data_IF_874881343544
#
_entry.id   IF_874881343544
#
_cell.length_a   1.000
_cell.length_b   1.000
_cell.length_c   1.000
_cell.angle_alpha   90.00
_cell.angle_beta   90.00
_cell.angle_gamma   90.00
#
_symmetry.space_group_name_H-M   'P 1'
#
loop_
_entity.id
_entity.type
_entity.pdbx_description
1 polymer ?
#
# COMPACT_ATOMS: atom_id res chain seq x y z
N UNK A 1 17.84 3.89 -16.66
CA UNK A 1 17.50 3.25 -15.52
C UNK A 1 17.04 4.50 -14.21
N UNK A 2 15.67 4.83 -13.79
CA UNK A 2 15.75 5.31 -12.76
C UNK A 2 15.53 4.67 -11.28
N UNK A 3 16.68 4.96 -10.83
CA UNK A 3 17.25 4.38 -9.20
C UNK A 3 15.73 4.63 -8.88
N UNK A 4 15.04 5.72 -8.28
CA UNK A 4 14.35 6.08 -7.87
C UNK A 4 12.42 5.13 -7.74
N UNK A 5 12.56 5.35 -8.80
CA UNK A 5 11.38 4.41 -9.39
C UNK A 5 12.00 2.91 -8.81
N UNK A 6 12.58 2.14 -9.58
CA UNK A 6 13.27 0.93 -8.72
C UNK A 6 13.19 0.66 -7.62
N UNK A 7 13.77 1.65 -6.75
CA UNK A 7 13.11 2.00 -5.62
C UNK A 7 12.21 1.60 -4.79
N UNK A 8 11.26 2.24 -5.31
CA UNK A 8 9.73 2.20 -5.10
C UNK A 8 9.25 0.98 -5.27
N UNK A 9 9.29 0.38 -6.58
CA UNK A 9 9.10 -0.89 -7.29
C UNK A 9 9.38 -2.06 -6.05
N UNK A 10 10.92 -1.80 -5.81
CA UNK A 10 11.03 -2.89 -4.65
C UNK A 10 10.21 -2.69 -2.92
N UNK A 11 9.97 -1.14 -2.93
CA UNK A 11 9.54 -1.41 -1.28
C UNK A 11 8.14 -1.70 -1.62
N UNK A 12 7.53 -1.40 -3.03
CA UNK A 12 6.06 -2.00 -3.04
C UNK A 12 6.07 -3.19 -2.85
N UNK A 13 7.15 -3.95 -3.74
CA UNK A 13 7.03 -5.33 -3.27
C UNK A 13 7.09 -6.01 -2.48
N UNK A 14 7.46 -5.29 -1.31
CA UNK A 14 8.16 -6.18 0.00
C UNK A 14 7.10 -5.70 0.85
N UNK A 15 6.30 -4.66 0.49
CA UNK A 15 4.95 -4.29 1.17
C UNK A 15 3.99 -5.16 0.50
N UNK A 16 3.96 -5.82 -0.44
CA UNK A 16 2.87 -6.80 -1.42
C UNK A 16 3.06 -8.33 0.10
N UNK A 17 4.64 -8.37 0.06
CA UNK A 17 4.98 -9.61 0.87
C UNK A 17 4.56 -9.34 2.36
N UNK A 18 4.86 -8.16 3.08
CA UNK A 18 4.21 -8.26 4.29
C UNK A 18 2.60 -7.97 4.20
N UNK A 19 2.31 -7.13 3.51
CA UNK A 19 0.73 -7.35 3.60
C UNK A 19 0.16 -8.54 3.17
N UNK A 20 0.53 -9.64 2.72
CA UNK A 20 -0.06 -10.94 2.77
C UNK A 20 0.32 -11.76 2.98
N UNK A 21 0.99 -11.27 4.15
CA UNK A 21 1.89 -12.66 5.10
C UNK A 21 1.87 -11.92 6.60
N UNK A 22 1.90 -10.79 7.05
CA UNK A 22 1.89 -10.03 8.40
C UNK A 22 0.42 -9.80 8.15
N UNK A 23 0.21 -9.30 7.77
CA UNK A 23 -1.46 -8.48 7.26
C UNK A 23 -2.30 -9.65 7.33
N UNK A 24 -2.34 -10.85 6.54
CA UNK A 24 -3.29 -12.32 6.73
C UNK A 24 -3.55 -12.41 8.55
N UNK A 25 -2.17 -12.85 8.93
CA UNK A 25 -2.14 -12.84 10.83
C UNK A 25 -2.50 -12.13 11.38
N UNK A 26 -2.27 -11.04 11.52
CA UNK A 26 -2.29 -10.14 12.33
C UNK A 26 -4.08 -9.30 12.33
N UNK A 27 -4.51 -8.68 10.56
CA UNK A 27 -5.85 -8.15 10.89
C UNK A 27 -6.92 -9.20 10.52
N UNK A 28 -6.36 -10.23 9.30
CA UNK A 28 -7.32 -10.88 8.55
C UNK A 28 -7.75 -11.82 9.41
N UNK A 29 -6.96 -12.54 9.96
CA UNK A 29 -7.40 -13.73 10.86
C UNK A 29 -8.27 -13.54 12.07
N UNK A 30 -8.32 -12.19 12.71
CA UNK A 30 -8.89 -11.81 13.50
C UNK A 30 -10.21 -11.37 13.10
N UNK A 31 -10.37 -10.68 11.93
CA UNK A 31 -11.65 -10.10 11.51
C UNK A 31 -12.08 -11.50 11.14
N UNK A 32 -11.64 -12.73 10.25
CA UNK A 32 -12.93 -13.71 10.14
C UNK A 32 -13.49 -14.37 11.10
N UNK A 33 -12.57 -14.83 12.45
CA UNK A 33 -12.69 -15.10 13.68
C UNK A 33 -13.79 -14.33 14.30
N UNK A 34 -13.72 -13.19 13.94
CA UNK A 34 -15.27 -12.24 14.79
C UNK A 34 -16.39 -12.66 14.90
N UNK A 35 -17.14 -13.75 15.51
CA UNK A 35 -18.20 -14.59 15.91
C UNK A 35 -19.51 -12.77 15.97
N UNK A 36 -19.31 -11.51 16.28
CA UNK A 36 -20.25 -10.59 16.32
C UNK A 36 -19.97 -9.80 14.90
N UNK A 37 -19.41 -10.17 13.96
CA UNK A 37 -19.58 -9.33 12.58
C UNK A 37 -20.20 -10.31 11.95
N UNK A 38 -20.99 -9.58 10.96
CA UNK A 38 -22.13 -10.34 9.58
C UNK A 38 -21.29 -11.39 8.69
N UNK A 39 -21.96 -12.17 8.33
CA UNK A 39 -21.17 -13.31 7.25
C UNK A 39 -20.52 -11.93 5.75
N UNK A 40 -21.51 -11.23 5.32
CA UNK A 40 -21.63 -10.31 3.84
C UNK A 40 -19.97 -9.08 4.28
N UNK A 41 -20.91 -8.63 5.48
CA UNK A 41 -19.20 -7.54 6.33
C UNK A 41 -17.85 -8.15 6.01
N UNK A 42 -17.79 -9.80 6.73
CA UNK A 42 -16.37 -10.33 6.69
C UNK A 42 -16.03 -10.34 5.10
N UNK A 43 -16.76 -10.76 4.54
CA UNK A 43 -16.53 -11.44 3.05
C UNK A 43 -16.01 -10.49 2.01
N UNK A 44 -16.72 -8.81 2.22
CA UNK A 44 -16.46 -7.71 1.96
C UNK A 44 -15.20 -7.25 2.21
N UNK A 45 -14.97 -7.28 3.14
CA UNK A 45 -13.62 -6.90 3.71
C UNK A 45 -12.30 -7.67 3.50
N UNK A 46 -12.26 -8.80 3.01
CA UNK A 46 -11.59 -10.03 2.54
C UNK A 46 -11.58 -9.88 1.14
N UNK A 47 -12.39 -9.46 0.36
CA UNK A 47 -12.34 -9.03 -1.05
C UNK A 47 -11.37 -7.78 -0.71
N UNK A 48 -12.02 -6.79 -0.04
CA UNK A 48 -11.16 -5.44 -0.22
C UNK A 48 -9.46 -5.65 -0.33
N UNK A 49 -9.59 -6.76 1.18
CA UNK A 49 -7.87 -7.21 1.31
C UNK A 49 -7.55 -7.75 0.05
N UNK A 50 -7.81 -8.70 -0.58
CA UNK A 50 -7.05 -8.84 -1.71
C UNK A 50 -6.94 -7.93 -2.57
N UNK A 51 -7.88 -6.96 -2.86
CA UNK A 51 -8.01 -6.00 -3.77
C UNK A 51 -6.80 -4.78 -3.72
N UNK A 52 -5.99 -4.49 -2.25
CA UNK A 52 -5.05 -4.39 -2.04
C UNK A 52 -3.64 -4.91 -2.28
N UNK A 53 -3.86 -6.26 -2.21
CA UNK A 53 -2.81 -6.69 -2.74
C UNK A 53 -2.50 -7.29 -4.19
N UNK A 54 -3.65 -7.07 -4.95
CA UNK A 54 -3.39 -6.74 -6.19
C UNK A 54 -2.61 -5.43 -6.87
N UNK A 55 -3.50 -4.32 -6.13
CA UNK A 55 -2.56 -2.87 -6.49
C UNK A 55 -1.72 -3.00 -5.94
N UNK A 56 -0.82 -3.90 -5.09
CA UNK A 56 0.83 -3.77 -4.15
C UNK A 56 1.46 -4.30 -5.46
N UNK A 57 0.94 -5.72 -6.00
CA UNK A 57 2.00 -6.17 -6.93
C UNK A 57 1.66 -5.51 -8.01
N UNK A 58 0.67 -4.83 -8.82
CA UNK A 58 0.64 -4.48 -10.08
C UNK A 58 1.83 -3.12 -10.18
N UNK A 59 1.15 -2.33 -9.21
CA UNK A 59 2.38 -0.98 -8.85
C UNK A 59 3.79 -1.46 -8.59
N UNK A 60 4.15 -2.63 -7.84
CA UNK A 60 5.32 -2.74 -7.82
C UNK A 60 6.58 -3.11 -9.54
N UNK A 61 5.43 -3.93 -9.96
CA UNK A 61 5.60 -4.64 -11.39
C UNK A 61 5.69 -3.05 -12.34
N UNK A 62 4.43 -2.51 -12.18
CA UNK A 62 4.80 -1.08 -13.02
C UNK A 62 6.27 -0.12 -12.95
N UNK A 63 6.61 0.25 -11.58
CA UNK A 63 7.20 0.77 -10.85
C UNK A 63 8.56 0.47 -11.45
N UNK A 64 8.91 -1.25 -11.57
CA UNK A 64 10.18 -1.60 -11.89
C UNK A 64 10.16 -1.67 -13.24
N UNK A 65 9.15 -2.02 -13.70
CA UNK A 65 9.52 -1.68 -15.33
C UNK A 65 9.36 -0.25 -15.82
N UNK A 66 8.73 0.49 -15.30
CA UNK A 66 9.08 2.17 -15.46
C UNK A 66 10.66 2.41 -15.19
N UNK A 67 10.98 2.31 -14.09
CA UNK A 67 12.18 2.01 -13.98
C UNK A 67 13.54 1.84 -14.89
N UNK A 68 13.42 0.48 -15.62
CA UNK A 68 14.32 0.15 -16.72
C UNK A 68 14.11 0.74 -18.32
N UNK A 69 12.31 0.42 -18.48
CA UNK A 69 12.64 0.94 -19.66
C UNK A 69 12.05 2.40 -19.87
N UNK A 70 11.44 2.97 -18.79
CA UNK A 70 10.70 4.37 -19.26
C UNK A 70 10.68 4.83 -20.37
N UNK A 71 9.46 4.05 -20.61
CA UNK A 71 8.45 4.19 -22.21
C UNK A 71 7.70 5.30 -21.75
N UNK A 72 7.14 5.91 -22.91
CA UNK A 72 6.35 7.79 -22.68
C UNK A 72 5.43 7.44 -22.16
N UNK A 73 5.40 8.26 -21.64
CA UNK A 73 4.52 8.52 -20.56
C UNK A 73 4.67 7.89 -18.98
N UNK A 74 5.45 6.89 -18.91
CA UNK A 74 5.80 6.51 -17.33
C UNK A 74 5.93 7.60 -16.33
N UNK A 75 6.05 9.23 -16.86
CA UNK A 75 6.35 10.24 -15.41
C UNK A 75 4.45 10.16 -14.95
N UNK A 76 3.85 10.34 -16.26
CA UNK A 76 2.37 10.53 -15.42
C UNK A 76 1.65 9.32 -14.66
N UNK A 77 2.52 8.06 -15.11
CA UNK A 77 1.90 6.88 -14.24
C UNK A 77 2.72 6.93 -13.04
N UNK A 78 3.80 7.15 -13.25
CA UNK A 78 4.40 7.30 -11.89
C UNK A 78 3.69 8.53 -10.80
N UNK A 79 3.15 9.86 -10.90
CA UNK A 79 2.52 10.66 -10.60
C UNK A 79 1.53 10.24 -9.93
N UNK A 80 0.72 9.51 -10.45
CA UNK A 80 -0.81 8.53 -10.56
C UNK A 80 -0.32 7.23 -9.01
N UNK A 81 0.87 6.79 -9.35
CA UNK A 81 1.30 5.80 -8.34
C UNK A 81 1.20 6.58 -6.91
N UNK A 82 2.40 7.88 -7.03
CA UNK A 82 2.82 8.49 -6.05
C UNK A 82 1.37 8.95 -5.38
N UNK A 83 0.30 9.53 -6.18
CA UNK A 83 -0.78 10.18 -5.25
C UNK A 83 -1.63 8.66 -4.68
N UNK A 84 -1.71 7.51 -5.75
CA UNK A 84 -2.40 6.46 -5.01
C UNK A 84 -1.82 5.96 -3.95
N UNK A 85 -0.64 5.83 -3.72
CA UNK A 85 0.14 5.83 -1.77
C UNK A 85 -0.44 6.54 -1.27
N UNK A 86 -0.42 7.46 -1.64
CA UNK A 86 -0.07 9.00 -0.64
C UNK A 86 -1.58 8.78 0.19
N UNK A 87 -2.42 8.95 -1.38
CA UNK A 87 -3.84 8.68 -0.33
C UNK A 87 -4.01 7.59 0.72
N UNK A 88 -3.40 6.09 0.37
CA UNK A 88 -3.22 5.05 1.25
C UNK A 88 -3.01 5.41 2.87
N UNK A 89 -1.45 5.88 2.47
CA UNK A 89 -0.92 6.05 3.84
C UNK A 89 -1.71 7.58 4.18
N UNK A 90 -2.52 8.18 4.19
CA UNK A 90 -3.33 9.34 4.71
C UNK A 90 -4.31 8.50 5.33
N UNK A 91 -5.06 7.71 5.02
CA UNK A 91 -5.96 7.11 5.73
C UNK A 91 -5.58 6.05 6.77
N UNK A 92 -4.43 5.56 6.47
CA UNK A 92 -4.05 5.37 7.76
C UNK A 92 -3.72 6.22 8.85
N UNK A 93 -2.76 7.45 8.72
CA UNK A 93 -2.89 8.28 9.52
C UNK A 93 -3.99 8.69 10.09
N UNK A 94 -5.17 9.13 9.15
CA UNK A 94 -5.82 10.29 9.77
C UNK A 94 -6.99 9.26 10.49
N UNK A 95 -7.01 7.77 10.22
CA UNK A 95 -7.95 6.80 11.03
C UNK A 95 -7.46 6.92 11.99
N UNK A 96 -5.82 6.38 12.40
CA UNK A 96 -5.35 6.58 12.96
C UNK A 96 -5.66 7.69 14.56
N UNK A 97 -5.29 9.13 14.28
CA UNK A 97 -5.48 10.22 14.51
C UNK A 97 -6.83 10.28 15.25
N UNK A 98 -8.18 9.96 14.58
CA UNK A 98 -9.33 10.25 14.79
C UNK A 98 -9.50 9.15 16.11
N UNK A 99 -9.15 8.05 16.22
CA UNK A 99 -9.47 7.42 17.17
C UNK A 99 -8.80 7.35 18.29
N UNK A 100 -7.80 8.57 18.54
CA UNK A 100 -7.25 9.11 19.70
C UNK A 100 -6.59 8.04 20.37
N UNK A 101 -5.94 7.22 20.10
CA UNK A 101 -4.64 6.32 20.72
C UNK A 101 -3.76 6.51 21.24
N UNK A 102 -3.11 6.44 22.24
CA UNK A 102 -1.66 6.66 22.93
C UNK A 102 -0.83 5.62 21.54
N UNK A 103 0.42 6.72 21.21
CA UNK A 103 1.38 6.03 19.83
C UNK A 103 0.06 5.82 18.71
N UNK A 104 -0.45 6.09 18.31
CA UNK A 104 -1.47 6.04 17.25
C UNK A 104 -0.87 6.11 15.72
N UNK A 105 0.51 6.37 15.82
CA UNK A 105 1.03 6.29 14.78
C UNK A 105 1.45 5.22 14.54
N UNK A 106 1.75 4.08 15.74
CA UNK A 106 2.37 2.65 15.64
C UNK A 106 0.81 1.80 15.51
N UNK A 107 0.09 1.98 16.22
CA UNK A 107 -1.49 1.23 15.89
C UNK A 107 -1.89 1.24 14.93
N UNK A 108 -1.98 1.73 13.11
CA UNK A 108 -1.60 1.34 12.08
C UNK A 108 -0.54 1.95 11.66
N UNK A 109 0.34 1.15 11.36
CA UNK A 109 1.94 1.28 10.97
C UNK A 109 2.20 0.99 9.73
N UNK A 110 1.01 0.86 8.96
CA UNK A 110 1.16 0.51 7.44
C UNK A 110 1.39 1.58 6.42
N UNK A 111 0.97 2.85 6.86
CA UNK A 111 1.45 3.98 6.26
C UNK A 111 3.29 4.41 6.31
N UNK A 112 3.93 3.49 7.23
CA UNK A 112 5.12 3.48 7.04
C UNK A 112 6.11 3.26 6.09
N UNK A 113 5.38 2.07 5.30
CA UNK A 113 5.76 1.34 3.97
C UNK A 113 5.04 2.00 2.55
N UNK A 114 3.48 2.69 2.99
CA UNK A 114 3.13 2.93 1.76
C UNK A 114 3.74 4.52 1.36
N UNK A 115 4.24 5.44 2.27
CA UNK A 115 4.50 6.75 2.29
C UNK A 115 5.87 6.77 1.50
N UNK A 116 7.01 5.88 2.24
CA UNK A 116 8.06 6.29 1.18
C UNK A 116 7.57 5.79 -0.70
N UNK A 117 7.06 4.09 -0.80
CA UNK A 117 6.48 4.63 -2.42
C UNK A 117 5.71 5.58 -2.94
N UNK A 118 5.30 6.16 -2.56
CA UNK A 118 4.81 7.43 -2.88
C UNK A 118 5.38 8.51 -3.08
N UNK A 119 6.56 8.88 -1.97
CA UNK A 119 7.67 9.96 -2.33
C UNK A 119 8.76 9.72 -3.20
N UNK A 120 9.44 8.18 -3.03
CA UNK A 120 10.05 7.76 -4.43
C UNK A 120 9.44 7.83 -5.79
N UNK A 121 8.30 7.38 -5.98
CA UNK A 121 7.24 7.46 -7.22
C UNK A 121 7.30 9.03 -7.79
N UNK A 122 6.76 10.22 -6.48
CA UNK A 122 6.67 11.30 -7.18
C UNK A 122 8.15 11.60 -7.75
N UNK A 123 9.43 11.61 -6.94
CA UNK A 123 10.58 11.99 -6.94
C UNK A 123 11.04 11.39 -8.47
N UNK A 124 10.79 10.43 -8.54
CA UNK A 124 11.14 9.50 -9.63
C UNK A 124 10.33 9.87 -11.17
N UNK A 125 9.52 10.38 -11.02
CA UNK A 125 8.82 11.30 -12.12
C UNK A 125 9.06 12.95 -12.22
N UNK A 126 9.84 13.27 -11.90
CA UNK A 126 10.31 14.25 -11.99
C UNK A 126 11.71 14.82 -12.70
#
# INVERSE_FOLDING_TARGET
>A
MNPWLLAAGVIAAVTAVVHVVAGHRDPVVPLLSDGGLGETTKWTLYAVWHMVSIDLVLAAAALCYWALAQPDGYRLGAVFVAAHFGCYAAVFVLIAAARGWSHWLLRLPQWTLLLPVAVLAFVGAR
#
